data_IF_114232628978
#
_entry.id   IF_114232628978
#
_cell.length_a   1.000
_cell.length_b   1.000
_cell.length_c   1.000
_cell.angle_alpha   90.00
_cell.angle_beta   90.00
_cell.angle_gamma   90.00
#
_symmetry.space_group_name_H-M   'P 1'
#
loop_
_entity.id
_entity.type
_entity.pdbx_description
1 polymer ?
#
# COMPACT_ATOMS: atom_id res chain seq x y z
N UNK A 1 -13.75 -15.51 6.09
CA UNK A 1 -12.11 -14.77 6.34
C UNK A 1 -11.23 -16.00 7.10
N UNK A 2 -11.90 -17.21 7.86
CA UNK A 2 -10.83 -18.46 8.22
C UNK A 2 -10.38 -19.28 6.86
N UNK A 3 -11.64 -18.59 5.76
CA UNK A 3 -11.12 -20.15 4.53
C UNK A 3 -10.30 -19.25 3.49
N UNK A 4 -10.94 -18.03 3.64
CA UNK A 4 -9.39 -17.72 2.44
C UNK A 4 -8.46 -17.54 3.00
N UNK A 5 -8.02 -17.72 3.95
CA UNK A 5 -6.40 -18.15 4.71
C UNK A 5 -6.26 -19.34 4.49
N UNK A 6 -7.12 -20.26 4.67
CA UNK A 6 -6.91 -21.38 4.74
C UNK A 6 -6.16 -21.74 2.67
N UNK A 7 -7.13 -21.30 2.34
CA UNK A 7 -6.53 -21.23 0.68
C UNK A 7 -5.75 -21.00 0.14
N UNK A 8 -4.97 -19.86 0.63
CA UNK A 8 -3.61 -19.30 0.31
C UNK A 8 -2.85 -20.57 1.04
N UNK A 9 -2.59 -20.59 2.38
CA UNK A 9 -1.61 -21.61 3.16
C UNK A 9 -2.07 -23.19 2.21
N UNK A 10 -2.99 -23.79 2.39
CA UNK A 10 -2.55 -25.08 0.89
C UNK A 10 -1.99 -24.88 0.03
N UNK A 11 -2.15 -24.16 -0.66
CA UNK A 11 -1.40 -23.73 -2.50
C UNK A 11 0.41 -23.82 -1.77
N UNK A 12 0.87 -22.95 -0.41
CA UNK A 12 2.02 -23.20 -0.42
C UNK A 12 2.28 -24.61 0.37
N UNK A 13 2.08 -25.19 1.16
CA UNK A 13 2.18 -26.28 1.64
C UNK A 13 2.20 -26.93 0.93
N UNK A 14 1.83 -27.50 -0.44
CA UNK A 14 1.71 -27.97 -1.84
C UNK A 14 3.19 -27.69 -2.54
N UNK A 15 3.58 -26.67 -2.47
CA UNK A 15 4.64 -26.21 -3.37
C UNK A 15 5.88 -26.40 -2.48
N UNK A 16 5.62 -26.53 -1.17
CA UNK A 16 6.71 -26.97 -0.56
C UNK A 16 6.98 -28.28 -0.20
N UNK A 17 6.17 -29.46 -0.25
CA UNK A 17 5.99 -30.46 -0.30
C UNK A 17 6.78 -30.74 -1.75
N UNK A 18 6.62 -30.21 -2.66
CA UNK A 18 6.71 -30.56 -3.83
C UNK A 18 8.57 -30.06 -4.28
N UNK A 19 8.83 -29.00 -3.14
CA UNK A 19 10.04 -28.75 -3.51
C UNK A 19 11.09 -29.65 -2.59
N UNK A 20 10.48 -30.32 -1.37
CA UNK A 20 10.93 -31.05 -0.32
C UNK A 20 11.36 -32.47 -1.72
N UNK A 21 10.30 -33.15 -2.01
CA UNK A 21 10.28 -34.44 -2.75
C UNK A 21 11.41 -34.11 -4.15
N UNK A 22 11.41 -33.11 -5.11
CA UNK A 22 12.46 -33.44 -5.65
C UNK A 22 13.72 -32.97 -5.08
N UNK A 23 13.92 -32.17 -4.19
CA UNK A 23 15.28 -32.08 -3.13
C UNK A 23 15.79 -33.49 -3.02
N UNK A 24 14.53 -34.00 -2.25
CA UNK A 24 14.90 -35.43 -1.74
C UNK A 24 15.35 -36.48 -2.91
N UNK A 25 15.11 -36.26 -4.04
CA UNK A 25 15.24 -37.52 -5.35
C UNK A 25 17.08 -36.67 -5.73
N UNK A 26 16.91 -35.36 -5.69
CA UNK A 26 17.89 -35.10 -6.29
C UNK A 26 19.32 -35.26 -5.17
N UNK A 27 19.08 -35.07 -4.29
CA UNK A 27 19.81 -35.87 -3.27
C UNK A 27 20.39 -37.19 -3.46
N UNK A 28 19.25 -37.92 -3.27
CA UNK A 28 19.13 -39.43 -3.32
C UNK A 28 19.74 -40.07 -4.78
N UNK A 29 19.45 -39.40 -6.18
CA UNK A 29 19.84 -40.20 -7.59
C UNK A 29 20.75 -39.10 -8.45
N UNK A 30 21.24 -37.90 -7.43
CA UNK A 30 21.74 -36.76 -8.26
C UNK A 30 23.39 -37.00 -8.13
N UNK A 31 24.02 -36.68 -9.37
CA UNK A 31 25.57 -37.06 -9.49
C UNK A 31 25.93 -35.45 -10.07
N UNK A 32 26.72 -34.89 -9.80
CA UNK A 32 27.18 -33.77 -9.90
C UNK A 32 26.39 -32.59 -9.82
N UNK A 33 25.52 -32.46 -11.03
CA UNK A 33 24.52 -30.96 -11.07
C UNK A 33 23.49 -31.55 -10.01
N UNK A 34 22.88 -33.19 -9.81
CA UNK A 34 21.99 -32.94 -9.16
C UNK A 34 21.71 -32.90 -8.18
N UNK A 35 23.25 -33.36 -7.18
CA UNK A 35 23.37 -33.06 -5.52
C UNK A 35 23.71 -31.46 -5.51
N UNK A 36 24.19 -31.15 -6.07
CA UNK A 36 24.28 -29.16 -6.25
C UNK A 36 22.77 -28.93 -5.99
N UNK A 37 21.72 -29.12 -7.04
CA UNK A 37 20.55 -28.45 -7.05
C UNK A 37 19.72 -29.35 -5.83
N UNK A 38 19.99 -30.38 -4.84
CA UNK A 38 19.01 -30.84 -3.94
C UNK A 38 20.16 -29.95 -3.01
N UNK A 39 20.79 -29.80 -3.01
CA UNK A 39 21.36 -28.75 -1.20
C UNK A 39 21.15 -26.86 -1.46
N UNK A 40 20.86 -27.14 -2.78
CA UNK A 40 20.25 -25.76 -2.64
C UNK A 40 19.04 -25.39 -2.14
N UNK A 41 18.05 -26.66 -2.81
CA UNK A 41 16.19 -26.44 -2.35
C UNK A 41 16.26 -26.25 -0.95
N UNK A 42 16.93 -27.50 -0.34
CA UNK A 42 17.00 -27.93 1.01
C UNK A 42 17.18 -27.01 1.97
N UNK A 43 18.44 -26.05 1.22
CA UNK A 43 19.23 -24.55 2.16
C UNK A 43 18.13 -23.63 1.81
N UNK A 44 17.06 -23.80 0.94
CA UNK A 44 16.75 -22.13 0.20
C UNK A 44 15.13 -22.66 1.30
N UNK A 45 14.59 -23.66 1.60
CA UNK A 45 13.52 -24.28 2.14
C UNK A 45 14.06 -23.82 3.75
N UNK A 46 14.79 -24.33 4.28
CA UNK A 46 15.06 -23.84 5.55
C UNK A 46 15.83 -22.87 6.39
N UNK A 47 16.19 -21.46 5.19
CA UNK A 47 16.28 -20.71 5.73
C UNK A 47 15.07 -19.85 5.44
N UNK A 48 14.13 -20.26 4.25
CA UNK A 48 12.55 -19.55 4.48
C UNK A 48 11.83 -19.83 5.50
N UNK A 49 12.33 -20.32 6.92
CA UNK A 49 11.86 -20.82 7.63
C UNK A 49 12.06 -19.12 8.31
N UNK A 50 13.39 -19.15 8.53
CA UNK A 50 14.09 -17.54 9.55
C UNK A 50 13.53 -16.39 8.88
N UNK A 51 14.03 -16.64 7.50
CA UNK A 51 14.09 -15.02 6.32
C UNK A 51 12.96 -15.03 5.50
N UNK A 52 12.78 -13.65 5.18
CA UNK A 52 12.13 -13.15 3.83
C UNK A 52 12.18 -13.95 2.45
N UNK A 53 11.14 -14.34 2.13
CA UNK A 53 11.67 -15.75 0.99
C UNK A 53 12.02 -15.21 -0.24
N UNK A 54 12.53 -14.07 -0.48
CA UNK A 54 12.97 -13.27 -1.34
C UNK A 54 14.49 -13.41 -0.80
N UNK A 55 15.01 -13.46 0.39
CA UNK A 55 16.37 -13.31 0.61
C UNK A 55 17.11 -14.61 1.00
N UNK A 56 16.08 -15.64 1.32
CA UNK A 56 16.20 -17.13 1.20
C UNK A 56 16.34 -17.70 -0.05
N UNK A 57 15.59 -17.59 -1.13
CA UNK A 57 15.74 -17.94 -2.45
C UNK A 57 16.65 -17.86 -3.76
N UNK A 58 16.56 -16.30 -3.38
CA UNK A 58 17.88 -15.61 -4.06
C UNK A 58 18.82 -14.96 -3.69
N UNK A 59 18.98 -15.12 -2.15
CA UNK A 59 20.55 -14.64 -1.81
C UNK A 59 21.15 -15.24 -1.19
N UNK A 60 20.37 -16.18 0.21
CA UNK A 60 21.55 -17.15 1.15
C UNK A 60 21.39 -18.49 0.71
N UNK A 61 20.68 -18.76 -0.06
CA UNK A 61 20.77 -20.23 -0.49
C UNK A 61 21.66 -20.27 -1.62
N UNK A 62 21.68 -19.88 -2.55
CA UNK A 62 22.35 -19.77 -3.82
C UNK A 62 23.75 -19.40 -3.30
N UNK A 63 24.31 -18.29 -2.18
CA UNK A 63 25.29 -18.24 -1.65
C UNK A 63 26.18 -19.20 -0.84
N UNK A 64 25.02 -19.72 -0.03
CA UNK A 64 25.70 -20.68 0.69
C UNK A 64 26.12 -22.09 -0.37
N UNK A 65 25.15 -22.31 -0.90
CA UNK A 65 25.42 -23.71 -1.83
C UNK A 65 26.60 -23.39 -3.18
N UNK A 66 26.70 -22.44 -3.22
CA UNK A 66 28.08 -21.87 -3.97
C UNK A 66 29.33 -21.98 -2.69
N UNK A 67 29.47 -21.78 -1.77
CA UNK A 67 30.50 -21.62 -0.98
C UNK A 67 31.16 -23.28 -0.61
N UNK A 68 29.78 -24.04 -0.75
CA UNK A 68 29.86 -25.34 -0.03
C UNK A 68 30.35 -26.16 -1.47
N UNK A 69 29.79 -25.39 -2.84
CA UNK A 69 30.15 -26.39 -4.06
C UNK A 69 31.47 -25.74 -4.70
N UNK A 70 32.58 -24.97 -4.00
CA UNK A 70 33.93 -23.92 -4.19
C UNK A 70 34.84 -25.13 -4.27
N UNK A 71 35.06 -25.98 -3.57
CA UNK A 71 36.22 -27.58 -3.58
C UNK A 71 35.95 -27.76 -5.10
N UNK A 72 35.12 -27.90 -6.25
CA UNK A 72 35.34 -27.93 -7.69
C UNK A 72 34.66 -27.30 -8.39
N UNK A 73 36.45 -27.26 -8.92
CA UNK A 73 36.73 -26.07 -9.66
C UNK A 73 36.42 -25.66 -11.01
N UNK A 74 35.37 -26.69 -11.77
CA UNK A 74 34.86 -26.08 -13.10
C UNK A 74 33.56 -26.25 -13.43
N UNK A 75 32.79 -26.49 -12.22
CA UNK A 75 31.45 -26.14 -11.75
C UNK A 75 30.86 -25.24 -10.88
N UNK A 76 31.83 -24.25 -10.50
CA UNK A 76 31.66 -23.19 -9.48
C UNK A 76 31.33 -22.07 -10.53
N UNK A 77 32.13 -21.98 -11.71
CA UNK A 77 31.95 -21.11 -12.21
C UNK A 77 31.29 -20.95 -13.11
N UNK A 78 30.55 -21.96 -13.44
CA UNK A 78 29.63 -21.77 -14.79
C UNK A 78 28.05 -21.17 -13.22
N UNK A 79 28.05 -22.06 -12.76
CA UNK A 79 27.04 -21.94 -11.17
C UNK A 79 26.66 -20.18 -11.09
N UNK A 80 28.25 -19.80 -10.52
CA UNK A 80 28.27 -18.47 -10.47
C UNK A 80 27.81 -17.26 -11.83
N UNK A 81 28.47 -17.80 -12.93
CA UNK A 81 28.26 -16.85 -13.93
C UNK A 81 26.34 -17.05 -14.40
N UNK A 82 25.62 -18.10 -14.42
CA UNK A 82 24.61 -18.27 -14.25
C UNK A 82 24.01 -17.23 -13.19
N UNK A 83 24.05 -17.62 -12.02
CA UNK A 83 23.74 -16.67 -11.00
C UNK A 83 23.73 -15.40 -11.27
N UNK A 84 24.80 -15.02 -11.71
CA UNK A 84 25.10 -13.33 -11.87
C UNK A 84 24.16 -13.01 -13.18
N UNK A 85 23.38 -13.86 -13.77
CA UNK A 85 22.41 -13.63 -14.97
C UNK A 85 21.31 -13.35 -14.34
N UNK A 86 20.56 -14.42 -13.63
CA UNK A 86 19.72 -14.22 -12.95
C UNK A 86 19.07 -13.27 -11.94
N UNK A 87 20.43 -12.52 -11.16
CA UNK A 87 20.72 -11.37 -10.67
C UNK A 87 20.67 -9.96 -11.11
N UNK A 88 21.03 -10.34 -12.25
CA UNK A 88 21.10 -8.80 -13.50
C UNK A 88 19.79 -8.89 -13.95
N UNK A 89 19.29 -9.70 -14.40
CA UNK A 89 17.11 -10.12 -14.86
C UNK A 89 16.65 -8.93 -13.47
N UNK A 90 16.66 -9.73 -12.68
CA UNK A 90 15.69 -9.76 -11.50
C UNK A 90 15.40 -8.04 -11.05
N UNK A 91 17.34 -7.47 -11.35
CA UNK A 91 17.69 -5.64 -11.25
C UNK A 91 17.12 -5.00 -12.18
N UNK A 92 17.21 -5.24 -13.08
CA UNK A 92 16.58 -5.31 -14.62
C UNK A 92 15.07 -5.10 -14.44
N UNK A 93 14.42 -6.13 -13.96
CA UNK A 93 13.04 -5.72 -13.88
C UNK A 93 12.09 -5.42 -12.57
N UNK A 94 13.16 -5.04 -11.57
CA UNK A 94 12.97 -4.12 -10.41
C UNK A 94 12.92 -2.88 -10.82
N UNK A 95 13.94 -2.59 -11.44
CA UNK A 95 14.84 -1.49 -12.10
C UNK A 95 13.50 -0.63 -12.74
N UNK A 96 12.76 -1.51 -13.93
CA UNK A 96 11.69 -1.51 -14.93
C UNK A 96 10.60 -1.30 -13.80
N UNK A 97 10.07 -2.03 -13.00
CA UNK A 97 9.07 -1.94 -12.42
C UNK A 97 9.11 -0.74 -11.31
N UNK A 98 10.33 -0.17 -10.93
CA UNK A 98 10.27 1.11 -10.29
C UNK A 98 10.29 2.19 -11.17
N UNK A 99 10.87 1.84 -12.43
CA UNK A 99 10.84 2.81 -13.20
C UNK A 99 9.39 3.29 -13.99
N UNK A 100 8.70 2.26 -14.19
CA UNK A 100 7.46 2.32 -14.08
C UNK A 100 6.22 3.08 -13.33
N UNK A 101 6.74 2.36 -12.32
CA UNK A 101 6.10 2.74 -11.08
C UNK A 101 6.15 4.46 -10.96
N UNK A 102 7.77 5.01 -11.20
CA UNK A 102 7.94 6.57 -11.26
C UNK A 102 7.16 6.81 -12.89
N UNK A 103 6.90 6.10 -13.72
CA UNK A 103 6.66 6.91 -14.51
C UNK A 103 4.95 7.25 -15.37
N UNK A 104 4.12 6.21 -14.26
CA UNK A 104 2.60 5.78 -13.53
C UNK A 104 2.55 7.24 -12.70
N UNK A 105 3.95 7.30 -11.70
CA UNK A 105 3.66 8.56 -10.59
C UNK A 105 3.48 9.83 -11.69
N UNK A 106 4.58 10.03 -12.75
CA UNK A 106 5.15 11.38 -13.12
C UNK A 106 3.85 11.45 -13.93
N UNK A 107 2.91 10.70 -14.83
CA UNK A 107 1.87 11.34 -15.66
C UNK A 107 1.07 11.83 -14.63
N UNK A 108 0.58 11.54 -13.40
CA UNK A 108 -0.62 11.79 -12.74
C UNK A 108 0.35 12.57 -11.44
N UNK A 109 1.58 12.91 -11.34
CA UNK A 109 2.21 12.93 -9.88
C UNK A 109 2.72 15.12 -10.17
N UNK A 110 2.32 15.30 -11.39
CA UNK A 110 2.35 16.55 -11.62
C UNK A 110 0.98 17.45 -11.00
N UNK A 111 0.22 16.85 -10.62
CA UNK A 111 -1.11 17.06 -9.29
C UNK A 111 -0.74 16.10 -8.37
N UNK A 112 -0.03 15.57 -8.05
CA UNK A 112 -0.37 14.47 -6.70
C UNK A 112 1.65 14.00 -6.30
N UNK A 113 2.32 14.98 -6.50
CA UNK A 113 3.73 14.76 -5.94
C UNK A 113 3.72 15.33 -4.40
N UNK A 114 2.96 14.67 -3.35
CA UNK A 114 2.90 15.35 -1.85
C UNK A 114 2.50 14.10 -1.33
N UNK A 115 2.34 12.12 -1.83
CA UNK A 115 1.95 11.29 -1.43
C UNK A 115 3.39 10.68 -0.60
N UNK A 116 3.66 11.36 0.54
CA UNK A 116 4.70 10.65 1.16
C UNK A 116 4.29 10.63 2.39
N UNK A 117 3.63 9.50 3.50
CA UNK A 117 4.44 8.91 4.50
C UNK A 117 2.81 9.88 5.54
N UNK A 118 1.95 9.20 5.85
CA UNK A 118 0.92 8.63 6.54
C UNK A 118 0.53 10.17 7.95
N UNK A 119 1.47 10.99 7.73
CA UNK A 119 1.21 12.08 8.71
C UNK A 119 0.29 13.57 8.66
N UNK A 120 0.21 14.33 9.37
CA UNK A 120 -0.59 15.20 9.18
C UNK A 120 0.31 16.30 9.56
N UNK A 121 1.34 17.37 8.66
CA UNK A 121 2.16 18.09 8.52
C UNK A 121 1.48 19.50 8.79
N UNK A 122 2.00 19.78 10.52
CA UNK A 122 1.29 21.51 10.33
C UNK A 122 2.62 22.57 10.46
N UNK A 123 2.23 23.58 8.94
CA UNK A 123 3.22 24.37 9.20
C UNK A 123 3.16 25.98 9.87
N UNK A 124 3.81 25.73 10.79
CA UNK A 124 4.26 27.14 12.03
C UNK A 124 4.08 28.28 10.98
N UNK A 125 4.02 28.17 9.83
CA UNK A 125 4.48 29.65 9.09
C UNK A 125 2.64 29.90 8.72
N UNK A 126 1.96 28.79 7.88
CA UNK A 126 0.73 28.80 7.72
C UNK A 126 -0.19 29.51 8.81
N UNK A 127 0.23 28.90 9.86
CA UNK A 127 -1.05 29.23 11.41
C UNK A 127 -0.14 30.84 11.96
N UNK A 128 0.90 31.26 11.75
CA UNK A 128 1.41 32.73 11.85
C UNK A 128 0.32 33.49 10.65
N UNK A 129 0.58 33.17 9.31
CA UNK A 129 -0.11 34.11 8.30
C UNK A 129 -1.72 34.02 8.33
N UNK A 130 -2.18 32.52 8.66
CA UNK A 130 -3.40 32.81 9.46
C UNK A 130 -3.87 33.69 10.27
N UNK A 131 -3.18 34.35 11.59
CA UNK A 131 -3.17 35.18 12.42
C UNK A 131 -4.19 34.49 13.42
N UNK A 132 -3.99 33.17 13.51
CA UNK A 132 -5.41 32.48 14.69
C UNK A 132 -4.25 33.07 16.37
N UNK A 133 -5.46 32.74 17.26
CA UNK A 133 -4.53 33.05 18.49
C UNK A 133 -4.52 31.31 18.56
N UNK A 134 -3.24 31.30 19.96
CA UNK A 134 -3.14 29.77 20.33
C UNK A 134 -3.95 29.20 20.83
N UNK A 135 -5.19 29.63 21.32
CA UNK A 135 -6.22 28.71 21.89
C UNK A 135 -7.20 27.96 20.33
N UNK A 136 -7.24 29.10 19.36
CA UNK A 136 -7.44 28.40 18.23
C UNK A 136 -6.72 28.02 17.28
N UNK A 137 -5.11 28.11 17.40
CA UNK A 137 -3.88 26.80 16.43
C UNK A 137 -4.42 25.45 17.26
N UNK A 138 -4.61 24.76 18.46
CA UNK A 138 -4.27 24.32 19.08
C UNK A 138 -5.58 23.66 19.09
N UNK A 139 -6.91 24.22 19.06
CA UNK A 139 -7.96 23.37 18.42
C UNK A 139 -8.27 22.92 17.40
N UNK A 140 -7.67 23.92 16.33
CA UNK A 140 -7.70 23.32 14.57
C UNK A 140 -6.49 22.05 14.66
N UNK A 141 -5.40 21.93 15.12
CA UNK A 141 -4.54 21.05 15.24
C UNK A 141 -5.13 19.75 16.02
N UNK A 142 -5.33 19.63 16.74
CA UNK A 142 -6.03 18.49 17.52
C UNK A 142 -7.57 18.22 16.90
N UNK A 143 -8.39 19.32 16.48
CA UNK A 143 -9.73 18.32 15.76
C UNK A 143 -9.38 18.03 14.55
N UNK A 144 -8.47 18.77 13.46
CA UNK A 144 -8.26 18.01 12.25
C UNK A 144 -7.19 16.75 12.87
N UNK A 145 -6.45 16.47 13.51
CA UNK A 145 -5.54 15.37 13.94
C UNK A 145 -6.79 14.34 13.95
N UNK A 146 -7.63 14.64 15.20
CA UNK A 146 -9.06 13.38 15.19
C UNK A 146 -9.33 12.99 14.23
N UNK A 147 -10.11 13.98 13.43
CA UNK A 147 -10.50 13.58 11.95
C UNK A 147 -9.92 12.82 11.25
N UNK A 148 -8.33 13.10 10.98
CA UNK A 148 -7.21 12.38 10.22
C UNK A 148 -7.09 10.99 10.36
N UNK A 149 -7.00 10.70 11.64
CA UNK A 149 -6.82 8.82 12.19
C UNK A 149 -8.25 8.33 11.41
N UNK A 150 -9.70 8.81 11.42
CA UNK A 150 -10.53 8.19 11.42
C UNK A 150 -10.30 8.03 9.48
N UNK A 151 -9.56 9.21 9.05
CA UNK A 151 -9.03 8.89 7.52
C UNK A 151 -8.25 7.73 6.93
N UNK A 152 -6.95 7.23 7.81
CA UNK A 152 -6.63 6.49 8.35
C UNK A 152 -6.60 5.00 8.21
N UNK A 153 -7.80 5.03 9.42
CA UNK A 153 -8.43 3.66 9.24
C UNK A 153 -9.39 3.50 7.86
N UNK A 154 -9.90 4.40 7.17
CA UNK A 154 -10.94 4.49 6.45
C UNK A 154 -9.99 3.82 5.29
N UNK A 155 -9.04 4.26 5.09
CA UNK A 155 -7.79 4.13 3.87
C UNK A 155 -7.09 2.34 4.06
N UNK A 156 -7.75 2.08 4.88
CA UNK A 156 -6.49 0.28 5.07
C UNK A 156 -8.45 -0.67 4.98
N UNK A 157 -9.41 -0.21 4.73
CA UNK A 157 -10.93 -0.92 4.48
C UNK A 157 -10.52 -1.37 2.81
N UNK A 158 -10.74 -2.87 2.67
CA UNK A 158 -10.61 -2.86 1.38
C UNK A 158 -11.73 -3.27 0.55
N UNK A 159 -12.69 -2.02 0.67
CA UNK A 159 -14.20 -1.83 -0.17
C UNK A 159 -14.32 -1.22 -1.63
N UNK A 160 -13.07 -1.20 -1.93
CA UNK A 160 -12.85 -0.51 -3.42
C UNK A 160 -13.45 -1.78 -4.71
N UNK A 161 -13.74 -2.82 -4.16
CA UNK A 161 -15.09 -3.71 -4.75
C UNK A 161 -16.15 -3.53 -4.77
N UNK A 162 -16.50 -2.94 -4.11
CA UNK A 162 -17.81 -2.61 -3.81
C UNK A 162 -18.48 -1.19 -4.20
N UNK A 163 -17.41 -0.45 -3.75
CA UNK A 163 -17.83 1.28 -3.89
C UNK A 163 -16.82 1.72 -5.18
N UNK A 164 -17.85 2.23 -6.05
CA UNK A 164 -17.13 2.99 -7.16
C UNK A 164 -16.69 4.39 -6.93
N UNK A 165 -15.46 4.50 -7.41
CA UNK A 165 -14.28 5.21 -7.09
C UNK A 165 -13.59 5.72 -5.74
N UNK A 166 -13.79 4.40 -4.95
CA UNK A 166 -13.43 4.71 -3.48
C UNK A 166 -12.34 5.42 -3.09
N UNK A 167 -11.31 5.01 -4.32
CA UNK A 167 -9.40 5.77 -4.27
C UNK A 167 -9.55 6.50 -4.35
N UNK A 168 -10.33 7.37 -5.21
CA UNK A 168 -10.53 8.26 -6.10
C UNK A 168 -10.95 9.27 -4.66
N UNK A 169 -12.30 8.98 -4.18
CA UNK A 169 -12.69 9.69 -2.81
C UNK A 169 -11.67 10.20 -1.76
N UNK A 170 -10.91 8.75 -1.38
CA UNK A 170 -9.95 9.07 -0.61
C UNK A 170 -8.94 10.08 -0.81
N UNK A 171 -8.66 10.38 -1.78
CA UNK A 171 -7.38 11.40 -2.78
C UNK A 171 -8.07 12.68 -2.65
N UNK A 172 -9.51 12.31 -3.00
CA UNK A 172 -10.16 14.44 -2.29
C UNK A 172 -9.62 14.42 -1.45
N UNK A 173 -10.57 13.44 -0.69
CA UNK A 173 -10.52 13.77 1.32
C UNK A 173 -9.33 14.18 2.18
N UNK A 174 -7.76 13.32 1.28
CA UNK A 174 -6.67 13.55 1.48
C UNK A 174 -5.89 14.75 1.12
N UNK A 175 -6.39 15.50 -0.11
CA UNK A 175 -6.28 16.34 -0.84
C UNK A 175 -7.35 17.67 0.43
N UNK A 176 -8.12 17.62 0.75
CA UNK A 176 -8.88 18.56 1.44
C UNK A 176 -8.00 18.66 2.89
N UNK A 177 -7.72 17.39 3.73
CA UNK A 177 -7.07 17.84 4.84
C UNK A 177 -5.64 18.39 4.63
N UNK A 178 -5.28 18.04 3.54
CA UNK A 178 -3.88 19.24 3.39
C UNK A 178 -4.00 20.29 3.03
N UNK A 179 -4.72 21.05 2.64
CA UNK A 179 -5.33 22.24 1.93
C UNK A 179 -5.37 22.84 3.74
N UNK A 180 -6.91 22.44 4.00
CA UNK A 180 -6.71 22.64 5.46
C UNK A 180 -5.65 22.91 6.61
N UNK A 181 -4.16 22.30 6.78
CA UNK A 181 -3.01 22.65 6.86
C UNK A 181 -2.35 23.31 6.53
N UNK A 182 -2.45 23.57 5.19
CA UNK A 182 -1.59 24.75 4.41
C UNK A 182 -2.32 25.97 4.58
N UNK A 183 -3.67 26.14 4.53
CA UNK A 183 -4.68 27.14 4.71
C UNK A 183 -5.38 27.49 6.11
N UNK A 184 -4.87 27.46 7.17
CA UNK A 184 -5.83 26.83 8.58
C UNK A 184 -7.03 27.52 8.76
N UNK A 185 -6.95 29.07 7.98
CA UNK A 185 -8.22 29.70 8.14
C UNK A 185 -9.87 29.70 7.71
N UNK A 186 -9.49 28.58 6.79
CA UNK A 186 -10.39 28.23 5.81
C UNK A 186 -11.18 27.25 6.69
N UNK A 187 -10.64 26.41 7.73
CA UNK A 187 -11.42 25.41 8.79
C UNK A 187 -13.10 25.80 8.60
N UNK A 188 -12.91 27.39 9.48
CA UNK A 188 -14.61 27.41 9.70
C UNK A 188 -15.51 27.52 8.48
N UNK A 189 -15.19 27.46 7.19
CA UNK A 189 -16.28 27.33 5.60
C UNK A 189 -16.19 25.76 5.24
N UNK A 190 -15.12 24.99 6.45
CA UNK A 190 -15.51 23.59 6.11
C UNK A 190 -16.16 22.98 7.58
N UNK A 191 -16.91 23.51 7.89
CA UNK A 191 -17.86 22.61 9.59
C UNK A 191 -18.83 21.48 8.41
N UNK A 192 -19.25 21.93 6.97
CA UNK A 192 -20.62 20.73 6.46
C UNK A 192 -19.45 19.48 6.24
N UNK A 193 -17.98 20.02 5.45
CA UNK A 193 -16.75 18.72 5.56
C UNK A 193 -16.73 17.78 6.45
N UNK A 194 -16.05 18.90 7.34
CA UNK A 194 -15.24 17.91 8.46
C UNK A 194 -16.34 17.25 9.92
N UNK A 195 -17.47 17.27 9.54
CA UNK A 195 -18.57 17.45 11.30
C UNK A 195 -19.99 16.88 10.35
N UNK A 196 -19.89 16.98 9.06
CA UNK A 196 -21.30 16.31 8.44
C UNK A 196 -20.96 15.17 7.27
N UNK A 197 -20.42 15.72 6.24
CA UNK A 197 -19.76 14.49 4.96
C UNK A 197 -19.54 13.72 5.22
N UNK A 198 -18.29 13.58 5.84
CA UNK A 198 -16.98 13.30 6.49
C UNK A 198 -17.37 12.44 7.14
N UNK A 199 -17.92 12.36 8.09
CA UNK A 199 -18.51 11.89 8.92
C UNK A 199 -19.66 10.51 8.62
N UNK A 200 -20.50 11.00 7.96
CA UNK A 200 -21.25 10.46 7.47
C UNK A 200 -20.53 9.14 6.69
N UNK A 201 -19.80 9.96 5.61
CA UNK A 201 -18.83 8.79 4.83
C UNK A 201 -18.19 7.87 5.50
N UNK A 202 -17.34 8.00 6.81
CA UNK A 202 -17.08 7.45 7.53
C UNK A 202 -18.31 6.34 8.50
N UNK A 203 -19.04 6.80 8.65
CA UNK A 203 -20.37 5.44 9.36
C UNK A 203 -20.89 4.56 7.81
N UNK A 204 -21.09 5.37 7.16
CA UNK A 204 -21.44 4.41 5.86
C UNK A 204 -20.69 3.47 5.12
N UNK A 205 -19.00 3.60 5.26
CA UNK A 205 -18.07 3.06 5.30
C UNK A 205 -17.89 1.76 6.43
N UNK A 206 -18.33 2.26 7.86
CA UNK A 206 -18.46 1.37 8.41
C UNK A 206 -19.43 0.05 8.72
N UNK A 207 -20.23 0.78 8.31
CA UNK A 207 -21.58 0.03 7.96
C UNK A 207 -21.74 -0.96 6.96
N UNK A 208 -21.31 -0.76 5.89
CA UNK A 208 -20.52 -1.49 4.42
C UNK A 208 -19.58 -2.73 5.26
N UNK A 209 -19.02 -2.07 5.79
CA UNK A 209 -17.25 -3.56 6.06
C UNK A 209 -18.25 -4.30 6.95
N UNK A 210 -18.88 -3.90 8.14
CA UNK A 210 -19.81 -4.64 9.15
C UNK A 210 -21.16 -5.91 8.47
N UNK A 211 -21.64 -5.17 7.42
CA UNK A 211 -22.75 -5.73 6.51
C UNK A 211 -22.35 -6.93 5.72
N UNK A 212 -20.52 -6.33 5.12
CA UNK A 212 -20.26 -7.45 4.51
C UNK A 212 -19.60 -9.14 5.19
N UNK A 213 -18.74 -8.77 6.60
CA UNK A 213 -18.84 -9.34 7.56
C UNK A 213 -19.71 -10.49 8.44
N UNK A 214 -21.45 -9.76 8.25
CA UNK A 214 -22.41 -9.93 8.20
C UNK A 214 -22.95 -11.44 7.77
N UNK A 215 -23.30 -11.50 6.59
CA UNK A 215 -23.53 -12.32 5.60
C UNK A 215 -24.20 -11.98 4.27
N UNK A 216 -23.89 -13.57 3.16
CA UNK A 216 -24.79 -12.48 2.08
C UNK A 216 -26.39 -12.37 1.43
N UNK A 217 -26.95 -12.24 2.83
CA UNK A 217 -28.24 -11.77 2.96
C UNK A 217 -28.84 -10.56 2.07
N UNK A 218 -27.72 -9.98 2.14
CA UNK A 218 -28.01 -8.28 2.39
C UNK A 218 -27.33 -7.39 1.47
N UNK A 219 -27.36 -8.20 0.10
CA UNK A 219 -26.55 -7.75 -1.10
C UNK A 219 -27.46 -6.69 -1.91
N UNK A 220 -28.50 -6.41 -1.79
CA UNK A 220 -29.09 -5.43 -2.27
C UNK A 220 -28.99 -4.01 -1.11
N UNK A 221 -28.87 -4.37 0.09
CA UNK A 221 -28.44 -3.49 1.05
C UNK A 221 -27.15 -2.74 0.71
N UNK A 222 -25.85 -4.00 0.53
CA UNK A 222 -24.76 -3.40 0.35
C UNK A 222 -24.75 -2.75 -0.93
N UNK A 223 -25.22 -3.07 -1.92
CA UNK A 223 -25.36 -2.15 -3.14
C UNK A 223 -25.79 -1.02 -3.16
N UNK A 224 -26.99 -1.23 -2.66
CA UNK A 224 -27.36 0.44 -2.67
C UNK A 224 -26.53 1.71 -1.26
N UNK A 225 -26.18 0.99 -0.47
CA UNK A 225 -24.86 1.37 0.40
C UNK A 225 -23.60 1.89 -0.28
N UNK A 226 -23.22 1.29 -1.22
CA UNK A 226 -22.00 1.39 -1.63
C UNK A 226 -22.12 2.47 -3.13
N UNK A 227 -23.45 2.27 -3.33
CA UNK A 227 -24.05 3.54 -4.80
C UNK A 227 -23.94 4.69 -3.96
N UNK A 228 -25.16 4.75 -2.88
CA UNK A 228 -24.81 6.01 -1.97
C UNK A 228 -23.52 6.75 -1.45
N UNK A 229 -21.95 5.68 -1.46
CA UNK A 229 -20.84 6.23 -0.89
C UNK A 229 -20.66 6.73 -2.58
N UNK A 230 -20.84 5.96 -3.55
CA UNK A 230 -20.37 6.17 -4.74
C UNK A 230 -20.90 7.97 -5.20
N UNK A 231 -21.99 8.03 -4.89
CA UNK A 231 -22.68 9.62 -4.94
C UNK A 231 -21.91 10.76 -4.07
N UNK A 232 -21.42 10.11 -3.25
CA UNK A 232 -20.60 11.40 -2.09
C UNK A 232 -19.22 12.08 -2.73
N UNK A 233 -18.85 11.28 -3.76
CA UNK A 233 -17.87 11.94 -4.73
C UNK A 233 -18.06 13.18 -5.04
N UNK A 234 -19.13 13.60 -5.95
CA UNK A 234 -19.47 15.08 -6.01
C UNK A 234 -19.44 16.27 -4.65
N UNK A 235 -20.09 15.32 -3.73
CA UNK A 235 -20.17 16.42 -2.25
C UNK A 235 -18.74 16.76 -1.92
N UNK A 236 -17.65 15.58 -2.32
CA UNK A 236 -16.55 15.90 -1.43
C UNK A 236 -15.38 16.96 -2.47
N UNK A 237 -15.86 16.77 -4.16
CA UNK A 237 -15.20 17.96 -4.66
C UNK A 237 -15.82 18.94 -4.56
N UNK A 238 -17.41 19.07 -4.62
CA UNK A 238 -17.56 20.49 -3.96
C UNK A 238 -16.90 21.01 -2.72
N UNK A 239 -16.81 20.24 -2.07
CA UNK A 239 -15.96 20.73 -0.43
C UNK A 239 -14.54 21.29 -1.19
N UNK A 240 -13.53 20.36 -1.57
CA UNK A 240 -12.57 20.65 -2.39
C UNK A 240 -12.40 21.89 -2.94
N UNK A 241 -13.34 22.30 -3.54
CA UNK A 241 -13.37 23.41 -4.14
C UNK A 241 -13.57 24.69 -3.43
N UNK A 242 -14.33 24.88 -2.14
CA UNK A 242 -14.55 25.64 -1.88
C UNK A 242 -12.86 26.14 -0.52
N UNK A 243 -12.43 24.97 -0.60
CA UNK A 243 -11.56 24.90 0.17
C UNK A 243 -10.28 25.60 -0.42
N UNK A 244 -10.08 25.24 -1.56
CA UNK A 244 -8.63 25.95 -2.85
C UNK A 244 -9.26 27.15 -2.84
N UNK A 245 -10.40 27.84 -2.73
CA UNK A 245 -11.09 29.45 -2.98
C UNK A 245 -9.64 30.30 -2.71
N UNK A 246 -9.40 30.68 -1.57
CA UNK A 246 -8.36 31.43 -1.46
C UNK A 246 -7.36 31.33 -2.40
N UNK A 247 -7.05 30.52 -2.71
CA UNK A 247 -5.21 30.05 -3.08
C UNK A 247 -6.18 30.84 -5.19
N UNK A 248 -7.47 30.48 -5.57
CA UNK A 248 -7.90 30.76 -6.69
C UNK A 248 -8.12 32.20 -7.34
N UNK A 249 -9.03 33.06 -5.64
CA UNK A 249 -8.61 34.33 -5.64
C UNK A 249 -7.24 35.10 -5.86
N UNK A 250 -6.05 34.58 -5.18
CA UNK A 250 -5.08 35.06 -4.99
C UNK A 250 -3.82 35.03 -6.63
N UNK A 251 -4.69 33.87 -7.50
CA UNK A 251 -4.19 33.37 -8.77
C UNK A 251 -5.01 34.15 -9.68
N UNK A 252 -5.70 34.95 -9.46
CA UNK A 252 -6.25 35.84 -10.29
C UNK A 252 -6.20 37.67 -9.50
N UNK A 253 -5.63 37.57 -9.45
CA UNK A 253 -5.23 39.00 -8.67
C UNK A 253 -3.60 39.29 -8.82
N UNK A 254 -2.95 38.19 -9.77
CA UNK A 254 -1.89 37.94 -10.59
C UNK A 254 -1.91 38.14 -12.22
#
# INVERSE_FOLDING_TARGET
MLISIFRSNRRFWLGQALCLTVALLCLLFGSGWGLSLGVYLSLAMLLSIFLPKTLSWLFLSPVLTLALSATNNGVFWVVLSAYAVILVVYGIHKFLAVMEGKRLVNVHSQQLSYVTSGQLFFSQGAFQEAKLSREEEDFVKKDLQERYQVFIELRRQDIGTWVKNYSYQLAVIQAIFRELTDSPRQILSMDDFLYRHFKDFAENVNRLVTMEAKTPKNEEQILQLAEKLGQMQATFEADFIKVTEDERQLLREL
#
